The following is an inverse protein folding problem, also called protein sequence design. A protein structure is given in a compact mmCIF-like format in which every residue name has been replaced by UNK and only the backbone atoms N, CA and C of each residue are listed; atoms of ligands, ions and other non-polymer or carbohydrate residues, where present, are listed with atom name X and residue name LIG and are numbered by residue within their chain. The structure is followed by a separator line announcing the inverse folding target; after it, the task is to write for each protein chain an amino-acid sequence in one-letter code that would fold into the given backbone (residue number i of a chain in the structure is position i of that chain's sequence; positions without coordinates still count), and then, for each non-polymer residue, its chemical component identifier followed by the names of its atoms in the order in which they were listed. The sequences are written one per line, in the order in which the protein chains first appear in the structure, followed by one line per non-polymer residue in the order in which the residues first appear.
data_IF_161350577060
#
_entry.id   IF_161350577060
#
_cell.length_a   1.000
_cell.length_b   1.000
_cell.length_c   1.000
_cell.angle_alpha   90.00
_cell.angle_beta   90.00
_cell.angle_gamma   90.00
#
_symmetry.space_group_name_H-M   'P 1'
#
loop_
_entity.id
_entity.type
_entity.pdbx_description
1 polymer ?
#
# COMPACT_ATOMS: atom_id res chain seq x y z
N UNK A 1 11.81 -16.87 -1.16
CA UNK A 1 12.74 -15.74 -1.78
C UNK A 1 12.19 -15.56 -2.83
N UNK A 2 11.63 -14.22 -3.40
CA UNK A 2 11.08 -14.04 -4.99
C UNK A 2 12.62 -13.78 -5.39
N UNK A 3 12.44 -14.56 -6.73
CA UNK A 3 13.72 -14.77 -7.73
C UNK A 3 14.13 -13.05 -8.10
N UNK A 4 15.15 -12.67 -7.81
CA UNK A 4 15.20 -11.08 -8.45
C UNK A 4 16.17 -10.84 -9.56
N UNK A 5 15.52 -10.31 -10.44
CA UNK A 5 15.74 -9.79 -11.92
C UNK A 5 15.50 -8.49 -12.10
N UNK A 6 16.19 -8.01 -12.91
CA UNK A 6 16.62 -6.72 -13.61
C UNK A 6 15.65 -6.41 -14.75
N UNK A 7 15.20 -5.32 -15.26
CA UNK A 7 14.71 -4.42 -15.85
C UNK A 7 14.97 -5.51 -17.37
N UNK A 8 16.04 -5.40 -17.48
CA UNK A 8 16.82 -6.15 -18.99
C UNK A 8 16.19 -7.42 -19.26
N UNK A 9 16.20 -8.32 -18.28
CA UNK A 9 16.27 -9.45 -18.17
C UNK A 9 14.58 -9.23 -18.32
N UNK A 10 13.71 -8.78 -17.65
CA UNK A 10 12.03 -8.45 -17.88
C UNK A 10 11.51 -8.93 -19.53
N UNK A 11 12.30 -7.81 -19.76
CA UNK A 11 12.38 -7.48 -21.37
C UNK A 11 12.82 -7.92 -22.49
N UNK A 12 13.66 -8.53 -22.50
CA UNK A 12 14.31 -9.54 -22.79
C UNK A 12 13.47 -10.84 -22.94
N UNK A 13 13.24 -11.30 -21.85
CA UNK A 13 12.35 -12.50 -21.66
C UNK A 13 10.99 -12.47 -22.49
N UNK A 14 10.49 -11.49 -22.51
CA UNK A 14 9.20 -11.13 -23.05
C UNK A 14 9.27 -11.16 -24.73
N UNK A 15 10.44 -10.60 -25.02
CA UNK A 15 10.32 -10.24 -26.53
C UNK A 15 11.15 -11.73 -27.26
N UNK A 16 12.06 -12.34 -26.27
CA UNK A 16 12.44 -13.57 -27.05
C UNK A 16 11.17 -14.65 -26.82
N UNK A 17 10.21 -14.65 -26.08
CA UNK A 17 9.29 -15.78 -25.75
C UNK A 17 8.41 -15.04 -26.84
N UNK A 18 8.23 -14.12 -27.42
CA UNK A 18 7.36 -13.38 -28.81
C UNK A 18 7.56 -13.71 -29.88
N UNK A 19 9.62 -14.20 -30.25
CA UNK A 19 9.71 -14.54 -31.35
C UNK A 19 10.44 -12.94 -31.64
N UNK A 20 10.76 -11.81 -31.07
CA UNK A 20 11.49 -10.70 -31.34
C UNK A 20 13.00 -10.90 -31.17
N UNK A 21 13.41 -9.93 -31.61
CA UNK A 21 15.36 -9.94 -31.54
C UNK A 21 15.86 -9.59 -30.21
N UNK A 22 17.17 -10.24 -29.28
CA UNK A 22 16.87 -9.95 -28.34
C UNK A 22 17.87 -8.68 -28.37
N UNK A 23 17.13 -7.37 -27.36
CA UNK A 23 17.69 -6.22 -27.49
C UNK A 23 19.14 -6.06 -26.86
N UNK A 24 19.92 -5.16 -27.41
CA UNK A 24 21.55 -5.17 -26.06
C UNK A 24 21.57 -4.10 -25.00
N UNK A 25 20.52 -3.06 -25.40
CA UNK A 25 20.55 -2.06 -24.75
C UNK A 25 18.62 -2.23 -24.31
N UNK A 26 18.10 -2.05 -22.86
CA UNK A 26 16.28 -1.49 -22.92
C UNK A 26 16.15 -0.35 -23.16
N UNK A 27 16.20 0.35 -21.80
CA UNK A 27 16.42 1.72 -21.61
C UNK A 27 16.33 2.83 -22.82
N UNK A 28 18.02 2.55 -22.81
CA UNK A 28 18.59 3.48 -23.59
C UNK A 28 18.40 3.41 -25.76
N UNK A 29 17.72 1.98 -25.17
CA UNK A 29 17.48 1.57 -26.53
C UNK A 29 16.56 2.65 -27.90
N UNK A 30 17.28 2.75 -29.37
CA UNK A 30 16.90 3.55 -30.01
C UNK A 30 15.59 3.05 -31.05
N UNK A 31 15.63 1.39 -31.03
CA UNK A 31 14.47 0.12 -31.36
C UNK A 31 13.08 1.09 -31.02
N UNK A 32 12.08 1.37 -31.64
CA UNK A 32 11.12 1.96 -31.31
C UNK A 32 9.96 0.43 -30.92
N UNK A 33 10.31 -1.14 -31.02
CA UNK A 33 10.25 -1.74 -30.78
C UNK A 33 10.28 -2.12 -28.97
N UNK A 34 11.61 -1.92 -28.84
CA UNK A 34 11.69 -1.36 -27.26
C UNK A 34 11.83 -0.60 -26.75
N UNK A 35 11.24 0.43 -27.26
CA UNK A 35 11.16 2.07 -26.52
C UNK A 35 9.10 1.12 -26.07
N UNK A 36 8.74 0.49 -27.00
CA UNK A 36 7.33 0.69 -27.25
C UNK A 36 6.89 -0.84 -25.74
N UNK A 37 7.87 -1.19 -25.61
CA UNK A 37 7.97 -2.64 -24.89
C UNK A 37 8.61 -1.71 -23.01
N UNK A 38 9.16 -0.96 -22.89
CA UNK A 38 9.59 0.32 -22.04
C UNK A 38 8.55 0.95 -21.54
N UNK A 39 7.52 1.11 -22.48
CA UNK A 39 6.55 2.16 -21.85
C UNK A 39 5.44 1.22 -21.46
N UNK A 40 5.10 -0.35 -21.78
CA UNK A 40 4.22 -1.27 -21.46
C UNK A 40 4.44 -1.51 -20.36
N UNK A 41 5.82 -2.23 -20.06
CA UNK A 41 6.44 -2.64 -18.73
C UNK A 41 5.81 -1.18 -17.41
N UNK A 42 6.52 0.22 -17.89
CA UNK A 42 6.32 0.90 -16.88
C UNK A 42 4.72 0.67 -16.52
N UNK A 43 3.80 0.76 -17.45
CA UNK A 43 2.40 0.57 -17.31
C UNK A 43 2.03 -0.71 -16.67
N UNK A 44 2.37 -1.65 -17.07
CA UNK A 44 2.28 -3.18 -16.61
C UNK A 44 2.46 -3.05 -15.03
N UNK A 45 3.85 -2.29 -14.24
CA UNK A 45 4.36 -2.21 -13.41
C UNK A 45 3.73 -1.37 -12.45
N UNK A 46 2.72 -0.47 -12.68
CA UNK A 46 1.43 0.72 -12.18
C UNK A 46 0.17 -0.13 -12.29
N UNK A 47 -0.08 -1.01 -13.08
CA UNK A 47 -1.43 -1.71 -12.75
C UNK A 47 -1.42 -2.78 -11.57
N UNK A 48 -0.20 -3.53 -11.87
CA UNK A 48 0.47 -4.50 -10.93
C UNK A 48 0.37 -4.41 -9.34
N UNK A 49 0.85 -3.03 -9.10
CA UNK A 49 0.97 -2.18 -7.97
C UNK A 49 -0.64 -2.12 -7.47
N UNK A 50 -1.21 -1.21 -8.10
CA UNK A 50 -2.95 -1.26 -7.78
C UNK A 50 -3.37 -3.05 -7.92
N UNK A 51 -3.44 -3.51 -8.19
CA UNK A 51 -3.97 -4.93 -8.58
C UNK A 51 -3.95 -5.90 -7.13
N UNK A 52 -2.89 -5.79 -6.92
CA UNK A 52 -2.27 -6.58 -5.67
C UNK A 52 -1.41 -5.94 -4.59
N UNK A 53 -1.78 -6.30 -3.47
CA UNK A 53 -0.79 -5.81 -1.80
C UNK A 53 0.47 -6.37 -2.06
N UNK A 54 1.36 -6.18 -2.73
CA UNK A 54 2.90 -7.27 -2.75
C UNK A 54 3.62 -6.74 -1.07
N UNK A 55 4.12 -7.73 -0.33
CA UNK A 55 4.20 -7.84 0.50
C UNK A 55 5.84 -6.52 0.45
N UNK A 56 6.77 -7.09 -0.92
CA UNK A 56 7.77 -6.26 -0.85
C UNK A 56 7.33 -4.52 -1.33
N UNK A 57 6.12 -4.33 -1.52
CA UNK A 57 5.84 -2.76 -1.61
C UNK A 57 5.21 -2.22 -0.37
N UNK A 58 4.80 -3.17 0.62
CA UNK A 58 4.59 -2.90 1.89
C UNK A 58 5.48 -1.93 3.08
N UNK A 59 5.01 -0.68 2.92
CA UNK A 59 5.29 0.64 4.13
C UNK A 59 4.94 0.91 5.03
N UNK A 60 5.18 0.80 6.24
CA UNK A 60 4.98 1.35 7.49
C UNK A 60 4.59 2.69 7.57
N UNK A 61 3.97 4.07 7.61
CA UNK A 61 4.11 5.35 7.50
C UNK A 61 3.77 5.53 9.10
N UNK A 62 4.91 6.64 10.25
CA UNK A 62 4.53 7.01 11.45
C UNK A 62 4.40 8.76 11.00
N UNK A 63 3.22 8.50 11.26
CA UNK A 63 2.94 10.21 11.84
C UNK A 63 2.72 10.41 12.99
N UNK A 64 3.74 11.42 13.37
CA UNK A 64 3.90 12.18 14.89
C UNK A 64 3.16 13.45 14.41
N UNK A 65 1.46 14.03 15.53
CA UNK A 65 1.12 14.96 15.61
C UNK A 65 1.63 16.65 15.80
N UNK A 66 1.28 17.50 15.18
CA UNK A 66 1.44 18.78 16.00
C UNK A 66 0.19 19.10 15.92
N UNK A 67 0.74 20.59 17.40
CA UNK A 67 -0.59 21.24 17.72
C UNK A 67 -1.70 21.93 16.75
N UNK A 68 -2.72 21.67 16.53
CA UNK A 68 -3.47 22.76 15.62
C UNK A 68 -3.44 22.18 14.23
N UNK A 69 -2.45 21.66 13.44
CA UNK A 69 -2.66 20.91 12.10
C UNK A 69 -3.47 19.64 12.35
N UNK A 70 -4.01 20.27 11.26
CA UNK A 70 -5.45 18.81 10.99
C UNK A 70 -5.12 17.92 10.13
N UNK A 71 -4.22 18.51 9.00
CA UNK A 71 -3.50 18.01 7.45
C UNK A 71 -2.41 17.63 7.63
N UNK A 72 -1.73 16.43 6.88
CA UNK A 72 -0.69 15.94 6.87
C UNK A 72 -0.34 15.60 5.42
N UNK A 73 1.45 15.87 4.75
CA UNK A 73 1.30 15.53 3.50
C UNK A 73 1.95 14.07 3.77
N UNK A 74 1.08 13.06 2.44
CA UNK A 74 1.61 11.72 2.21
C UNK A 74 2.63 11.29 1.91
N UNK A 75 3.15 10.34 1.86
CA UNK A 75 4.52 9.68 2.28
C UNK A 75 4.79 10.06 -0.01
N UNK A 76 5.33 10.53 -0.59
CA UNK A 76 5.79 11.02 -1.78
C UNK A 76 5.56 9.23 -2.79
N UNK A 77 5.91 8.48 -2.12
CA UNK A 77 5.55 7.25 -2.94
C UNK A 77 4.29 6.19 -2.87
N UNK A 78 3.55 7.04 -1.91
CA UNK A 78 1.91 6.25 -1.37
C UNK A 78 1.39 6.14 -2.76
N UNK A 79 0.76 5.00 -2.65
CA UNK A 79 -0.56 4.50 -4.14
C UNK A 79 -1.89 4.43 -2.62
N UNK A 80 -1.66 3.22 -1.81
CA UNK A 80 -2.96 3.54 -0.98
C UNK A 80 -2.43 2.64 0.08
N UNK A 81 -3.68 2.59 1.14
CA UNK A 81 -3.45 2.14 2.82
C UNK A 81 -4.06 0.71 2.38
N UNK A 82 -3.37 0.00 3.47
CA UNK A 82 -3.94 -1.36 3.70
C UNK A 82 -5.47 -1.45 4.59
N UNK A 83 -6.09 -1.57 4.51
CA UNK A 83 -7.39 -1.44 5.44
C UNK A 83 -6.76 -2.23 6.69
N UNK A 84 -7.69 -1.70 7.67
CA UNK A 84 -7.85 -1.69 8.73
C UNK A 84 -6.11 -1.74 9.71
N UNK A 85 -5.32 -1.30 8.85
CA UNK A 85 -4.02 -0.75 9.41
C UNK A 85 -3.56 0.09 10.21
N UNK A 86 -5.00 1.03 10.27
CA UNK A 86 -4.55 2.98 10.75
C UNK A 86 -5.18 2.78 12.17
N UNK A 87 -3.70 2.79 13.17
CA UNK A 87 -3.79 3.07 14.19
C UNK A 87 -3.01 3.90 15.17
N UNK A 88 -3.92 3.91 16.14
CA UNK A 88 -3.40 5.33 17.35
C UNK A 88 -2.51 4.25 18.18
N UNK A 89 -1.11 4.79 18.08
CA UNK A 89 -0.46 4.11 19.07
C UNK A 89 -0.08 4.45 20.39
N UNK A 90 -0.87 5.66 20.87
CA UNK A 90 -0.82 6.65 21.41
C UNK A 90 -1.33 6.24 22.97
N UNK A 91 -2.72 5.73 22.58
CA UNK A 91 -3.72 5.76 22.72
C UNK A 91 -4.93 4.47 22.40
N UNK A 92 -3.63 3.10 22.07
CA UNK A 92 -4.21 1.88 21.53
C UNK A 92 -5.53 1.53 20.92
N UNK A 93 -5.78 2.84 20.08
CA UNK A 93 -7.18 2.58 19.44
C UNK A 93 -6.88 2.68 17.79
N UNK A 94 -7.82 1.62 17.01
CA UNK A 94 -8.13 1.78 15.15
C UNK A 94 -8.46 3.69 15.33
N UNK A 95 -8.00 3.70 13.96
CA UNK A 95 -8.71 5.25 13.50
C UNK A 95 -9.93 4.56 12.68
N UNK A 96 -10.69 5.53 12.93
CA UNK A 96 -12.11 5.56 11.64
C UNK A 96 -12.55 5.97 10.72
N UNK A 97 -12.06 5.52 9.19
CA UNK A 97 -12.23 5.66 8.28
C UNK A 97 -11.90 4.58 7.17
N UNK A 98 -12.14 5.32 5.72
CA UNK A 98 -11.42 6.61 5.90
C UNK A 98 -13.25 6.91 5.38
N UNK A 99 -13.70 8.27 6.12
CA UNK A 99 -14.87 9.04 5.55
C UNK A 99 -15.21 9.53 4.48
N UNK A 100 -16.13 9.96 4.58
CA UNK A 100 -16.85 10.28 3.19
C UNK A 100 -17.12 11.78 3.52
N UNK A 101 -17.39 12.55 1.82
CA UNK A 101 -17.34 14.25 2.44
C UNK A 101 -18.54 14.49 3.37
N UNK A 102 -19.66 13.51 3.15
CA UNK A 102 -20.74 13.99 3.78
C UNK A 102 -20.79 13.71 5.18
N UNK A 103 -20.00 12.38 5.79
CA UNK A 103 -19.94 12.26 6.96
C UNK A 103 -18.64 13.22 7.61
N UNK A 104 -18.07 13.85 6.35
CA UNK A 104 -16.89 15.06 7.06
C UNK A 104 -17.40 15.85 7.34
N UNK A 105 -18.33 16.21 6.49
CA UNK A 105 -18.97 17.78 6.86
C UNK A 105 -19.96 17.72 8.09
N UNK A 106 -20.77 16.67 8.30
CA UNK A 106 -21.56 16.23 9.29
C UNK A 106 -20.99 16.18 10.47
N UNK A 107 -19.32 15.91 10.77
CA UNK A 107 -18.47 16.05 12.32
C UNK A 107 -18.18 17.31 12.36
N UNK A 108 -17.52 18.07 10.94
CA UNK A 108 -17.42 19.44 11.03
C UNK A 108 -18.31 20.39 11.77
N UNK A 109 -20.02 19.95 11.40
CA UNK A 109 -20.83 20.85 11.80
C UNK A 109 -21.33 20.99 13.24
N UNK A 110 -20.19 20.11 14.12
CA UNK A 110 -19.89 20.24 16.00
C UNK A 110 -20.88 19.64 16.28
N UNK A 111 -22.15 19.44 16.15
CA UNK A 111 -23.67 19.36 16.35
C UNK A 111 -23.23 17.90 17.53
N UNK A 112 -22.05 17.17 17.37
CA UNK A 112 -21.89 16.32 18.34
C UNK A 112 -20.61 15.89 18.94
N UNK A 113 -19.88 15.53 20.32
CA UNK A 113 -19.23 15.18 20.37
C UNK A 113 -18.61 14.07 19.57
N UNK A 114 -17.48 14.22 19.22
CA UNK A 114 -16.74 13.04 18.02
C UNK A 114 -16.14 12.29 18.95
N UNK A 115 -16.39 12.04 20.33
CA UNK A 115 -15.82 11.07 21.03
C UNK A 115 -14.19 10.41 21.09
N UNK A 116 -13.10 9.73 22.06
CA UNK A 116 -11.90 10.29 21.70
C UNK A 116 -11.46 9.24 20.28
N UNK A 117 -11.96 9.10 19.46
CA UNK A 117 -11.26 8.20 18.41
C UNK A 117 -10.89 9.51 17.53
N UNK A 118 -9.88 9.27 16.76
CA UNK A 118 -9.35 9.73 15.91
C UNK A 118 -10.50 9.35 14.50
N UNK A 119 -10.23 10.29 13.45
CA UNK A 119 -11.27 10.10 12.44
C UNK A 119 -10.15 10.54 11.19
N UNK A 120 -10.15 9.72 10.33
CA UNK A 120 -9.36 9.97 8.92
C UNK A 120 -9.81 10.11 7.89
N UNK A 121 -9.88 10.76 6.57
CA UNK A 121 -10.10 10.56 5.42
C UNK A 121 -8.66 10.96 4.60
N UNK A 122 -8.75 10.77 3.19
CA UNK A 122 -7.89 10.81 2.31
C UNK A 122 -8.14 11.98 1.29
N UNK A 123 -8.05 13.43 1.07
CA UNK A 123 -8.26 14.41 0.41
C UNK A 123 -6.97 15.18 -0.13
N UNK A 124 -7.33 15.29 -1.70
CA UNK A 124 -6.10 16.46 -2.11
C UNK A 124 -4.74 15.70 -1.86
N UNK A 125 -4.44 14.18 -2.11
CA UNK A 125 -3.14 14.02 -1.76
C UNK A 125 -2.78 14.24 -0.31
N UNK A 126 -3.28 14.76 0.75
CA UNK A 126 -3.13 14.80 2.51
C UNK A 126 -4.05 13.74 3.35
N UNK A 127 -3.61 13.30 4.38
CA UNK A 127 -3.93 12.92 5.19
C UNK A 127 -4.57 14.01 6.47
N UNK A 128 -5.86 13.86 5.81
CA UNK A 128 -7.07 14.50 6.76
C UNK A 128 -7.18 14.00 8.17
N UNK A 129 -7.28 14.16 9.35
CA UNK A 129 -7.27 13.53 11.25
C UNK A 129 -8.43 15.08 11.80
N UNK A 130 -9.25 14.25 12.02
CA UNK A 130 -10.79 14.92 13.18
C UNK A 130 -10.79 14.15 14.39
N UNK A 131 -10.73 14.59 15.69
CA UNK A 131 -10.30 16.06 15.70
C UNK A 131 -9.14 16.41 15.68
N UNK A 132 -9.26 17.98 15.20
CA UNK A 132 -7.66 18.63 14.95
C UNK A 132 -6.73 18.36 16.26
N UNK A 133 -5.82 17.90 16.23
CA UNK A 133 -4.74 17.57 17.46
C UNK A 133 -4.63 19.00 18.53
N UNK A 134 -4.85 19.14 19.42
CA UNK A 134 -4.68 20.17 20.45
C UNK A 134 -4.40 20.00 21.54
N UNK A 135 -3.95 20.54 22.48
CA UNK A 135 -3.74 20.75 24.43
C UNK A 135 -5.39 20.08 24.78
N UNK A 136 -6.19 20.90 24.11
CA UNK A 136 -7.61 20.10 24.68
C UNK A 136 -8.30 18.73 24.27
N UNK A 137 -7.58 18.39 22.79
CA UNK A 137 -8.03 16.96 22.29
C UNK A 137 -6.76 15.47 23.12
N UNK A 138 -5.90 16.45 23.57
CA UNK A 138 -4.70 15.71 23.74
C UNK A 138 -4.03 16.14 24.97
N UNK A 139 -4.66 16.31 25.99
CA UNK A 139 -4.38 16.34 27.62
C UNK A 139 -2.86 15.54 28.34
N UNK A 140 -2.02 16.30 28.51
CA UNK A 140 -0.77 15.23 29.25
C UNK A 140 -1.72 15.32 30.92
N UNK A 141 -1.29 13.63 31.06
CA UNK A 141 -1.77 13.69 32.87
C UNK A 141 -1.02 14.28 33.51
N UNK A 142 -1.91 15.12 34.09
CA UNK A 142 -1.20 16.00 35.18
C UNK A 142 -0.73 17.36 35.09
N UNK A 143 -0.42 18.01 33.88
CA UNK A 143 0.09 19.30 33.02
C UNK A 143 -1.28 19.83 32.35
N UNK A 144 -2.33 20.52 32.87
CA UNK A 144 -3.21 21.17 32.13
C UNK A 144 -2.56 22.12 31.06
N UNK A 145 -3.33 21.94 29.58
CA UNK A 145 -2.93 23.00 28.60
C UNK A 145 -1.37 21.97 27.84
N UNK A 146 -1.07 21.26 27.89
CA UNK A 146 0.04 21.13 27.43
C UNK A 146 -0.11 20.06 26.45
N UNK A 147 0.32 20.33 25.05
CA UNK A 147 0.09 19.93 23.93
C UNK A 147 0.86 18.07 24.24
N UNK A 148 -0.06 16.61 23.39
CA UNK A 148 0.74 15.20 24.04
C UNK A 148 0.56 14.74 21.98
N UNK A 149 1.37 14.86 21.64
CA UNK A 149 1.51 14.81 19.93
C UNK A 149 0.97 13.06 20.18
N UNK A 150 -0.30 12.79 19.43
CA UNK A 150 -0.26 11.45 18.49
C UNK A 150 0.40 10.70 18.05
N UNK A 151 0.68 9.73 17.78
CA UNK A 151 1.74 8.72 17.00
C UNK A 151 1.04 7.92 16.46
N UNK A 152 0.40 8.07 14.80
CA UNK A 152 -0.55 7.41 14.29
C UNK A 152 0.84 6.27 13.15
N UNK A 153 0.08 5.36 13.36
CA UNK A 153 0.93 3.96 12.26
C UNK A 153 -0.61 3.61 11.44
N UNK A 154 0.46 3.64 9.90
CA UNK A 154 -0.71 2.93 9.13
C UNK A 154 0.35 2.19 8.07
N UNK A 155 0.22 1.11 7.28
CA UNK A 155 0.33 0.23 6.26
C UNK A 155 0.01 1.06 5.54
N UNK A 156 1.05 1.17 3.99
CA UNK A 156 0.46 1.16 2.51
C UNK A 156 1.18 0.94 1.64
N UNK A 157 0.53 0.67 0.78
CA UNK A 157 1.97 0.06 -0.76
C UNK A 157 2.09 1.22 -1.45
N UNK A 158 3.92 1.21 -1.48
CA UNK A 158 4.31 2.28 -2.50
C UNK A 158 4.19 1.91 -3.51
N UNK A 159 4.11 3.01 -4.37
CA UNK A 159 3.80 2.89 -5.90
C UNK A 159 5.05 2.52 -6.69
N UNK A 160 6.61 2.71 -5.48
CA UNK A 160 7.73 2.46 -6.21
C UNK A 160 8.29 0.68 -6.27
N UNK A 161 7.92 0.49 -7.45
CA UNK A 161 8.07 -0.95 -7.84
C UNK A 161 9.48 -1.88 -8.40
N UNK A 162 10.33 -0.58 -8.68
CA UNK A 162 11.43 -0.82 -9.17
C UNK A 162 13.05 -0.25 -7.94
N UNK A 163 14.17 -0.92 -7.45
CA UNK A 163 14.51 -0.63 -6.74
C UNK A 163 15.96 -0.60 -7.56
N UNK A 164 16.53 0.54 -7.23
CA UNK A 164 18.11 0.96 -8.00
C UNK A 164 19.37 0.19 -7.73
N UNK A 165 20.05 -0.27 -8.60
CA UNK A 165 20.66 -1.84 -8.38
C UNK A 165 21.94 -0.69 -8.16
N UNK A 166 22.36 0.29 -8.03
CA UNK A 166 23.33 1.25 -7.96
C UNK A 166 23.67 1.97 -6.49
N UNK A 167 22.07 2.14 -6.64
CA UNK A 167 22.21 3.51 -4.87
C UNK A 167 21.45 2.43 -3.59
N UNK A 168 21.53 2.36 -2.69
CA UNK A 168 21.31 1.24 -1.71
C UNK A 168 19.82 2.50 -0.78
N UNK A 169 18.73 1.50 -1.04
CA UNK A 169 17.33 2.37 -0.73
C UNK A 169 16.79 3.64 -1.40
N UNK A 170 16.66 3.40 -2.72
CA UNK A 170 16.40 3.88 -3.82
C UNK A 170 15.58 3.50 -4.58
N UNK A 171 14.27 3.64 -5.08
CA UNK A 171 13.29 3.03 -5.29
C UNK A 171 12.77 3.90 -6.52
N UNK A 172 12.29 3.77 -7.94
CA UNK A 172 11.68 4.50 -8.87
C UNK A 172 9.81 3.34 -9.07
N UNK A 173 9.51 4.25 -9.65
CA UNK A 173 8.03 3.89 -10.08
C UNK A 173 8.22 3.65 -11.72
N UNK A 174 9.04 4.07 -12.39
CA UNK A 174 9.61 4.36 -13.69
C UNK A 174 11.04 3.55 -13.94
N UNK A 175 10.74 2.98 -14.74
CA UNK A 175 12.42 2.45 -15.47
C UNK A 175 13.47 3.64 -16.16
N UNK A 176 14.35 3.55 -15.37
CA UNK A 176 15.52 4.35 -15.41
C UNK A 176 16.84 3.95 -15.83
N UNK A 177 16.98 2.73 -15.60
CA UNK A 177 18.31 1.80 -15.58
C UNK A 177 17.84 0.42 -16.41
N UNK A 178 18.78 -0.18 -17.24
CA UNK A 178 18.37 -1.60 -17.24
C UNK A 178 18.94 -2.45 -16.37
N UNK A 179 19.51 -2.45 -15.27
CA UNK A 179 20.05 -2.72 -14.05
C UNK A 179 19.21 -2.26 -13.07
N UNK A 180 17.77 -1.85 -13.38
CA UNK A 180 17.02 -1.66 -11.87
C UNK A 180 16.38 -3.12 -11.99
N UNK A 181 16.36 -3.43 -10.21
CA UNK A 181 15.71 -4.32 -9.65
C UNK A 181 13.94 -4.52 -9.95
N UNK A 182 13.74 -5.54 -10.53
CA UNK A 182 12.43 -5.49 -10.33
C UNK A 182 11.42 -6.23 -8.34
N UNK A 183 10.57 -5.43 -7.78
CA UNK A 183 10.44 -6.06 -6.37
C UNK A 183 9.27 -6.70 -6.78
N UNK A 184 8.88 -6.85 -7.89
CA UNK A 184 7.11 -7.55 -8.10
C UNK A 184 7.54 -9.00 -8.45
N UNK A 185 6.82 -9.97 -9.08
CA UNK A 185 7.57 -11.43 -9.32
C UNK A 185 7.70 -11.04 -11.11
N UNK A 186 8.65 -11.38 -11.47
CA UNK A 186 9.33 -11.23 -12.70
C UNK A 186 8.72 -11.93 -13.80
N UNK A 187 7.84 -13.58 -13.52
CA UNK A 187 7.59 -13.87 -14.57
C UNK A 187 5.99 -13.67 -14.74
N UNK A 188 5.22 -13.03 -13.66
CA UNK A 188 3.95 -12.34 -13.59
C UNK A 188 3.96 -10.93 -14.75
N UNK A 189 5.19 -10.31 -14.25
CA UNK A 189 5.39 -8.98 -15.03
C UNK A 189 5.59 -9.75 -16.58
N UNK A 190 6.17 -10.41 -16.86
CA UNK A 190 6.93 -10.90 -18.20
C UNK A 190 5.47 -11.58 -19.02
N UNK A 191 4.49 -12.23 -18.69
CA UNK A 191 3.62 -12.50 -19.03
C UNK A 191 2.50 -11.65 -19.18
N UNK A 192 2.18 -10.68 -18.40
CA UNK A 192 1.36 -9.88 -18.68
C UNK A 192 2.16 -8.44 -19.75
N UNK A 193 3.61 -8.39 -19.61
CA UNK A 193 3.90 -7.50 -20.70
C UNK A 193 3.75 -8.27 -22.20
N UNK A 194 3.64 -9.76 -22.15
CA UNK A 194 3.44 -10.11 -23.04
C UNK A 194 1.87 -10.07 -23.84
N UNK A 195 1.20 -10.16 -22.88
CA UNK A 195 -0.22 -9.35 -23.55
C UNK A 195 -0.79 -8.46 -23.68
N UNK A 196 0.00 -6.77 -22.83
CA UNK A 196 -0.27 -5.90 -23.14
C UNK A 196 0.24 -5.54 -24.31
N UNK A 197 1.58 -6.22 -25.11
CA UNK A 197 2.31 -6.12 -26.56
C UNK A 197 1.11 -6.14 -27.40
N UNK A 198 0.66 -7.54 -27.41
CA UNK A 198 -0.65 -7.86 -28.25
C UNK A 198 -1.56 -7.69 -28.52
N UNK A 199 -2.00 -6.89 -27.24
CA UNK A 199 -2.90 -5.89 -27.18
C UNK A 199 -2.71 -4.71 -27.57
N UNK A 200 -1.83 -4.20 -27.98
CA UNK A 200 -1.39 -3.02 -28.20
C UNK A 200 -1.34 -3.11 -29.99
N UNK A 201 -1.02 -4.33 -30.39
CA UNK A 201 -0.83 -4.68 -31.79
C UNK A 201 -2.63 -4.74 -32.43
N UNK A 202 -3.44 -4.99 -31.30
CA UNK A 202 -4.94 -5.32 -32.15
C UNK A 202 -4.64 -7.01 -32.36
N UNK A 203 -3.93 -7.63 -32.01
CA UNK A 203 -3.69 -8.95 -32.25
C UNK A 203 -5.04 -10.22 -31.12
N UNK A 204 -4.69 -11.36 -31.16
CA UNK A 204 -6.18 -11.90 -30.95
C UNK A 204 -5.00 -12.57 -29.25
N UNK A 205 -5.59 -12.21 -28.11
CA UNK A 205 -4.79 -12.26 -26.86
C UNK A 205 -5.34 -13.28 -26.31
N UNK A 206 -6.08 -14.00 -26.86
CA UNK A 206 -6.89 -15.21 -25.79
C UNK A 206 -5.96 -16.34 -25.26
N UNK A 207 -4.62 -16.71 -25.91
CA UNK A 207 -3.72 -17.69 -25.40
C UNK A 207 -2.72 -16.90 -24.01
N UNK A 208 -2.21 -15.68 -24.65
CA UNK A 208 -1.41 -14.76 -23.39
C UNK A 208 -2.64 -14.55 -22.33
N UNK A 209 -4.09 -14.22 -22.59
CA UNK A 209 -4.50 -13.81 -20.95
C UNK A 209 -4.86 -15.28 -20.33
N UNK A 210 -5.10 -16.29 -20.72
CA UNK A 210 -4.69 -17.42 -20.39
C UNK A 210 -3.75 -17.70 -19.54
N UNK A 211 -2.50 -17.53 -20.23
CA UNK A 211 -1.13 -17.87 -19.89
C UNK A 211 -0.51 -16.63 -18.40
N UNK A 212 -1.15 -15.62 -19.06
CA UNK A 212 -1.08 -14.58 -17.46
C UNK A 212 -1.78 -14.98 -16.47
N UNK A 213 -3.48 -15.21 -16.45
CA UNK A 213 -4.23 -15.68 -15.44
C UNK A 213 -3.88 -16.98 -14.89
N UNK A 214 -3.17 -18.22 -15.18
CA UNK A 214 -2.20 -19.57 -14.60
C UNK A 214 -1.17 -18.92 -14.04
N UNK A 215 -0.31 -17.77 -14.58
CA UNK A 215 0.92 -17.54 -13.93
C UNK A 215 0.55 -16.74 -12.92
N UNK A 216 -0.35 -15.81 -12.81
CA UNK A 216 -1.01 -15.38 -11.80
C UNK A 216 -1.59 -15.81 -10.16
N UNK A 217 -2.27 -17.03 -10.51
CA UNK A 217 -3.12 -17.73 -9.67
C UNK A 217 -2.16 -18.46 -9.03
N UNK A 218 -0.81 -18.87 -9.70
CA UNK A 218 -0.08 -20.00 -9.50
C UNK A 218 1.00 -19.30 -8.52
N UNK A 219 1.10 -17.63 -8.62
CA UNK A 219 2.50 -17.26 -7.65
C UNK A 219 1.85 -16.43 -6.43
N UNK A 220 0.47 -16.02 -7.04
CA UNK A 220 0.39 -14.99 -5.70
C UNK A 220 -0.14 -15.81 -4.68
N UNK A 221 -0.59 -16.89 -4.89
CA UNK A 221 -0.63 -18.16 -3.80
C UNK A 221 0.45 -18.25 -3.14
N UNK A 222 1.51 -18.29 -3.43
CA UNK A 222 2.42 -18.36 -2.84
C UNK A 222 3.35 -16.86 -1.85
N UNK A 223 2.99 -15.79 -2.95
CA UNK A 223 3.20 -14.16 -1.74
C UNK A 223 2.26 -14.19 -0.79
N UNK A 224 0.96 -14.61 -0.63
CA UNK A 224 0.38 -14.91 0.76
C UNK A 224 0.37 -15.92 1.57
N UNK A 225 1.28 -16.63 1.24
CA UNK A 225 1.50 -17.81 2.21
C UNK A 225 0.26 -18.35 1.87
N UNK A 226 0.35 -20.16 2.22
CA UNK A 226 -0.88 -21.45 1.71
C UNK A 226 -1.53 -20.70 2.87
N UNK A 227 -2.92 -20.58 2.75
CA UNK A 227 -3.79 -20.16 3.55
C UNK A 227 -4.80 -21.66 4.47
N UNK A 228 -3.85 -21.28 6.06
CA UNK A 228 -4.20 -22.14 6.66
C UNK A 228 -5.55 -22.85 6.44
N UNK A 229 -5.78 -24.13 6.12
CA UNK A 229 -7.12 -24.61 6.19
C UNK A 229 -7.89 -25.26 7.28
N UNK A 230 -7.98 -24.70 8.17
CA UNK A 230 -8.66 -24.95 9.60
C UNK A 230 -9.81 -25.62 9.17
N UNK A 231 -9.73 -26.97 9.32
CA UNK A 231 -10.59 -27.91 9.63
C UNK A 231 -11.93 -28.10 11.18
N UNK A 232 -11.47 -27.05 11.81
CA UNK A 232 -11.95 -27.32 12.92
C UNK A 232 -13.16 -26.13 12.81
N UNK A 233 -14.17 -25.99 12.86
CA UNK A 233 -15.49 -25.13 12.72
C UNK A 233 -15.07 -23.88 13.47
N UNK A 234 -15.03 -22.84 12.76
CA UNK A 234 -14.36 -21.32 13.46
C UNK A 234 -15.56 -21.07 14.69
N UNK A 235 -14.81 -21.34 15.71
CA UNK A 235 -15.03 -21.10 17.30
C UNK A 235 -16.42 -19.52 16.59
N UNK A 236 -17.21 -19.78 17.01
CA UNK A 236 -18.35 -18.81 17.04
C UNK A 236 -17.79 -17.47 17.93
N UNK A 237 -17.66 -16.40 17.10
CA UNK A 237 -17.66 -14.82 17.75
C UNK A 237 -16.69 -15.26 19.37
N UNK A 238 -15.82 -14.36 19.14
CA UNK A 238 -15.25 -13.71 20.75
C UNK A 238 -16.51 -12.62 21.22
N UNK A 239 -16.79 -12.81 22.13
CA UNK A 239 -18.23 -12.37 22.81
C UNK A 239 -17.60 -11.02 22.82
N UNK A 240 -16.32 -10.18 22.83
CA UNK A 240 -15.57 -8.91 22.90
C UNK A 240 -15.18 -8.97 21.67
N UNK A 241 -15.86 -8.45 20.80
CA UNK A 241 -15.28 -7.64 19.70
C UNK A 241 -14.89 -6.24 19.87
N UNK A 242 -13.85 -5.57 18.67
CA UNK A 242 -13.54 -4.46 19.01
C UNK A 242 -15.03 -3.13 18.59
N UNK A 243 -15.74 -3.95 18.49
CA UNK A 243 -17.02 -3.18 17.98
C UNK A 243 -18.27 -3.37 19.56
N UNK A 244 -17.38 -3.64 20.23
CA UNK A 244 -18.12 -4.08 21.83
C UNK A 244 -17.29 -3.53 22.95
N UNK A 245 -16.29 -3.12 22.48
CA UNK A 245 -15.15 -2.28 23.32
C UNK A 245 -15.51 -1.02 23.70
N UNK A 246 -16.45 -0.48 24.75
CA UNK A 246 -16.60 0.86 25.12
C UNK A 246 -15.52 2.08 25.08
N UNK A 247 -15.69 2.92 24.29
CA UNK A 247 -15.11 4.10 23.88
C UNK A 247 -14.19 4.74 25.08
N UNK A 248 -14.14 3.69 25.84
CA UNK A 248 -13.67 4.47 27.35
C UNK A 248 -12.10 4.02 27.69
N UNK A 249 -11.47 4.90 28.52
CA UNK A 249 -10.07 4.58 28.90
C UNK A 249 -9.92 3.33 29.43
N UNK A 250 -9.27 2.58 29.29
CA UNK A 250 -9.31 1.07 29.69
C UNK A 250 -8.19 1.54 31.17
N UNK A 251 -8.49 1.89 32.69
CA UNK A 251 -7.94 1.70 33.12
C UNK A 251 -7.92 0.11 33.80
N UNK A 252 -7.19 -0.10 33.55
CA UNK A 252 -6.36 -1.39 34.31
C UNK A 252 -6.24 -1.00 35.86
N UNK A 253 -7.06 -0.76 36.51
CA UNK A 253 -7.45 -0.71 37.78
C UNK A 253 -6.33 -1.65 38.58
N UNK A 254 -5.23 -0.85 38.70
CA UNK A 254 -3.99 -1.32 39.48
C UNK A 254 -5.17 -1.11 40.95
N UNK A 255 -5.74 -2.41 41.26
CA UNK A 255 -6.52 -2.77 42.88
C UNK A 255 -5.09 -2.52 43.77
N UNK A 256 -4.90 -1.49 44.37
CA UNK A 256 -4.42 -1.61 45.62
C UNK A 256 -4.85 -0.20 46.12
N UNK A 257 -5.74 -0.23 46.62
CA UNK A 257 -5.95 0.61 47.80
C UNK A 257 -5.96 -0.43 49.14
N UNK A 258 -4.65 0.04 49.88
CA UNK A 258 -4.93 0.44 51.27
C UNK A 258 -4.46 1.63 51.86
#
# INVERSE_FOLDING_TARGET
MAEVRDVKWVVTQAMVEMGLPKPAEVVTSPDSTVQQMVALLNRAGSDMVIGFPWEQLIKEWILTTEDGVPAYDMPSDWSYFLDQTQWDRTNHWPLLGPKTAQEWQWLKGGLLSSGPRIRYRVVSGQFEIFPTPSAINTPTAGVPGEFVPWVLAMEYVSENWLKDAGVANTFYSECRNDTDIVLLDPWILTAYLKLKYWEAKGLDTTAYTKDFLGTWEARIGKNKGAPMLTLAPRARTMLIGINNIPDGSWNVGNGNST
#
